data_IF_788756657941
#
_entry.id   IF_788756657941
#
_cell.length_a   1.000
_cell.length_b   1.000
_cell.length_c   1.000
_cell.angle_alpha   90.00
_cell.angle_beta   90.00
_cell.angle_gamma   90.00
#
_symmetry.space_group_name_H-M   'P 1'
#
loop_
_entity.id
_entity.type
_entity.pdbx_description
1 polymer ?
#
# COMPACT_ATOMS: atom_id res chain seq x y z
N UNK A 1 144.07 57.71 72.84
CA UNK A 1 144.29 57.13 71.15
C UNK A 1 144.58 55.48 70.97
N UNK A 2 145.15 55.27 72.04
CA UNK A 2 145.65 53.95 71.10
C UNK A 2 144.54 52.56 72.09
N UNK A 3 143.77 53.34 72.98
CA UNK A 3 142.95 52.03 73.46
C UNK A 3 141.55 52.15 72.53
N UNK A 4 141.26 53.22 72.24
CA UNK A 4 140.07 53.32 70.74
C UNK A 4 140.38 52.37 69.82
N UNK A 5 141.42 52.85 69.40
CA UNK A 5 141.72 51.80 68.30
C UNK A 5 141.31 50.39 68.25
N UNK A 6 142.41 49.83 69.17
CA UNK A 6 141.82 48.67 69.42
C UNK A 6 140.68 48.14 69.89
N UNK A 7 139.64 48.88 70.19
CA UNK A 7 138.24 48.58 70.28
C UNK A 7 137.37 48.59 69.32
N UNK A 8 137.58 49.52 67.87
CA UNK A 8 137.47 49.76 66.91
C UNK A 8 138.13 48.36 66.34
N UNK A 9 139.58 47.77 66.02
CA UNK A 9 139.41 46.72 65.85
C UNK A 9 138.88 45.56 65.79
N UNK A 10 138.71 45.31 67.73
CA UNK A 10 138.17 44.80 67.75
C UNK A 10 136.50 44.51 67.29
N UNK A 11 135.90 45.62 67.73
CA UNK A 11 134.68 45.44 67.14
C UNK A 11 133.94 45.60 65.87
N UNK A 12 135.26 46.19 65.15
CA UNK A 12 135.53 45.49 63.17
C UNK A 12 135.08 44.03 62.91
N UNK A 13 136.45 43.50 63.73
CA UNK A 13 136.83 42.47 63.45
C UNK A 13 135.30 41.09 64.05
N UNK A 14 134.60 41.47 65.25
CA UNK A 14 133.27 41.15 65.48
C UNK A 14 132.36 41.16 64.61
N UNK A 15 132.27 42.08 63.95
CA UNK A 15 131.78 42.46 62.53
C UNK A 15 131.62 41.82 61.37
N UNK A 16 132.94 41.76 61.28
CA UNK A 16 133.20 40.96 59.77
C UNK A 16 133.14 39.15 60.12
N UNK A 17 133.26 38.83 61.39
CA UNK A 17 133.19 37.42 62.19
C UNK A 17 131.31 37.04 61.67
N UNK A 18 131.10 37.55 62.60
CA UNK A 18 129.48 37.92 62.32
C UNK A 18 128.69 37.72 60.64
N UNK A 19 129.23 39.09 60.27
CA UNK A 19 128.82 39.11 59.03
C UNK A 19 129.24 37.82 58.15
N UNK A 20 130.17 36.97 58.60
CA UNK A 20 130.66 35.99 57.75
C UNK A 20 129.94 34.98 58.18
N UNK A 21 129.65 34.65 59.45
CA UNK A 21 128.83 33.30 60.41
C UNK A 21 127.61 33.49 59.73
N UNK A 22 126.90 34.90 59.45
CA UNK A 22 125.51 35.06 58.48
C UNK A 22 125.60 34.70 57.04
N UNK A 23 126.63 35.20 56.37
CA UNK A 23 126.64 34.66 55.08
C UNK A 23 127.33 33.11 55.32
N UNK A 24 127.37 32.54 55.82
CA UNK A 24 127.70 30.77 55.77
C UNK A 24 126.57 30.54 56.35
N UNK A 25 125.47 30.73 57.08
CA UNK A 25 124.36 30.46 57.31
C UNK A 25 123.18 30.56 56.21
N UNK A 26 123.41 31.61 55.44
CA UNK A 26 122.93 31.39 54.45
C UNK A 26 123.34 31.06 53.04
N UNK A 27 124.25 30.89 52.59
CA UNK A 27 124.69 30.03 51.99
C UNK A 27 124.90 28.09 52.55
N UNK A 28 124.41 28.00 53.43
CA UNK A 28 124.39 26.59 54.60
C UNK A 28 122.64 26.48 53.87
N UNK A 29 121.92 27.73 54.36
CA UNK A 29 120.40 27.21 53.85
C UNK A 29 120.01 27.34 52.67
N UNK A 30 120.68 28.07 51.56
CA UNK A 30 120.83 27.74 50.05
C UNK A 30 120.94 26.88 49.64
N UNK A 31 122.61 25.45 50.15
CA UNK A 31 122.24 24.64 50.24
C UNK A 31 121.18 23.56 50.28
N UNK A 32 121.28 23.61 51.13
CA UNK A 32 119.86 22.77 52.17
C UNK A 32 118.83 23.06 51.13
N UNK A 33 118.13 24.67 50.88
CA UNK A 33 117.24 24.39 50.20
C UNK A 33 117.41 23.82 48.34
N UNK A 34 118.59 23.92 48.09
CA UNK A 34 118.65 23.59 46.29
C UNK A 34 118.47 22.14 46.49
N UNK A 35 119.05 21.26 47.66
CA UNK A 35 119.30 19.77 47.81
C UNK A 35 117.68 19.72 48.05
N UNK A 36 116.73 19.99 48.90
CA UNK A 36 115.18 19.94 49.17
C UNK A 36 114.48 20.18 47.58
N UNK A 37 114.87 21.06 46.96
CA UNK A 37 114.06 21.51 45.64
C UNK A 37 114.94 20.17 44.58
N UNK A 38 116.09 19.83 44.31
CA UNK A 38 116.52 18.20 43.81
C UNK A 38 116.02 17.41 43.98
N UNK A 39 115.40 16.76 45.69
CA UNK A 39 114.79 15.79 45.77
C UNK A 39 113.45 16.00 45.83
N UNK A 40 112.55 17.14 45.75
CA UNK A 40 111.17 17.12 45.44
C UNK A 40 111.13 17.21 43.67
N UNK A 41 112.19 17.47 42.60
CA UNK A 41 112.22 17.90 41.44
C UNK A 41 112.11 15.78 40.73
N UNK A 42 112.87 15.79 41.73
CA UNK A 42 113.25 13.74 41.20
C UNK A 42 112.25 13.24 41.62
N UNK A 43 111.66 13.46 42.82
CA UNK A 43 110.18 12.94 43.26
C UNK A 43 108.91 12.75 42.33
N UNK A 44 108.95 14.24 41.69
CA UNK A 44 108.17 14.49 41.49
C UNK A 44 108.17 13.98 39.70
N UNK A 45 109.76 14.14 39.07
CA UNK A 45 109.37 13.23 37.65
C UNK A 45 109.53 11.46 38.24
N UNK A 46 109.74 10.92 38.95
CA UNK A 46 109.07 9.95 39.60
C UNK A 46 107.90 9.14 38.96
N UNK A 47 107.06 10.44 39.89
CA UNK A 47 105.62 10.25 40.02
C UNK A 47 104.71 10.76 38.93
N UNK A 48 105.75 11.31 38.04
CA UNK A 48 104.92 11.60 36.53
C UNK A 48 105.28 10.57 35.76
N UNK A 49 106.44 9.99 35.59
CA UNK A 49 106.53 8.78 35.05
C UNK A 49 105.54 7.68 35.18
N UNK A 50 105.42 7.66 36.93
CA UNK A 50 104.66 6.30 37.06
C UNK A 50 103.11 6.75 36.39
N UNK A 51 102.59 7.94 36.88
CA UNK A 51 101.33 8.20 36.23
C UNK A 51 101.23 8.08 34.63
N UNK A 52 102.47 8.09 34.20
CA UNK A 52 102.72 8.07 32.38
C UNK A 52 102.20 6.64 32.16
N UNK A 53 103.22 6.09 32.81
CA UNK A 53 102.69 4.74 32.69
C UNK A 53 101.79 3.84 32.91
N UNK A 54 100.98 3.66 34.08
CA UNK A 54 99.72 3.66 35.19
C UNK A 54 98.70 4.16 33.84
N UNK A 55 98.59 5.60 33.28
CA UNK A 55 97.64 5.97 31.50
C UNK A 55 98.14 5.04 30.75
N UNK A 56 99.22 4.56 30.54
CA UNK A 56 99.50 4.00 29.19
C UNK A 56 99.07 2.34 29.29
N UNK A 57 98.88 1.95 30.35
CA UNK A 57 98.87 0.86 30.43
C UNK A 57 97.07 0.94 30.88
N UNK A 58 96.43 1.96 31.30
CA UNK A 58 94.83 2.36 31.36
C UNK A 58 94.32 1.79 29.65
N UNK A 59 95.12 2.90 28.59
CA UNK A 59 95.20 3.23 27.35
C UNK A 59 94.97 1.62 26.64
N UNK A 60 96.14 0.73 27.17
CA UNK A 60 96.00 -0.42 26.41
C UNK A 60 95.14 -1.23 26.87
N UNK A 61 94.42 -1.35 27.67
CA UNK A 61 93.76 -2.10 28.51
C UNK A 61 91.99 -1.58 27.71
N UNK A 62 92.18 -0.31 27.70
CA UNK A 62 91.17 0.16 27.08
C UNK A 62 91.01 -0.05 25.37
N UNK A 63 91.91 -0.41 24.54
CA UNK A 63 92.15 -0.56 23.29
C UNK A 63 91.84 -2.51 23.13
N UNK A 64 92.61 -2.92 24.53
CA UNK A 64 92.43 -4.44 24.38
C UNK A 64 90.32 -4.81 24.72
N UNK A 65 89.75 -4.32 25.64
CA UNK A 65 88.53 -3.98 25.60
C UNK A 65 87.47 -3.60 24.37
N UNK A 66 87.97 -2.60 23.83
CA UNK A 66 87.19 -1.93 22.25
C UNK A 66 87.83 -2.94 21.23
N UNK A 67 88.14 -3.83 21.24
CA UNK A 67 88.80 -4.70 20.64
C UNK A 67 88.13 -5.87 20.41
N UNK A 68 87.75 -6.58 21.78
CA UNK A 68 87.30 -7.62 22.33
C UNK A 68 85.66 -7.35 21.78
N UNK A 69 85.08 -6.14 22.15
CA UNK A 69 83.98 -5.54 21.69
C UNK A 69 83.51 -5.71 20.71
N UNK A 70 84.52 -4.92 19.29
CA UNK A 70 83.96 -5.00 18.44
C UNK A 70 84.08 -6.51 17.46
N UNK A 71 85.07 -7.42 18.54
CA UNK A 71 84.66 -8.58 18.04
C UNK A 71 83.83 -9.54 18.39
N UNK A 72 83.04 -8.97 19.05
CA UNK A 72 81.76 -9.12 19.94
C UNK A 72 80.74 -8.78 18.88
N UNK A 73 80.58 -7.66 18.30
CA UNK A 73 79.54 -7.32 18.08
C UNK A 73 79.75 -7.57 16.58
N UNK A 74 80.57 -7.81 15.77
CA UNK A 74 80.87 -8.56 14.39
C UNK A 74 80.04 -9.86 14.27
N UNK A 75 80.70 -11.07 15.69
CA UNK A 75 79.85 -12.24 16.01
C UNK A 75 78.31 -12.11 16.06
N UNK A 76 77.84 -11.08 16.74
CA UNK A 76 76.60 -11.14 17.05
C UNK A 76 75.66 -10.25 15.44
N UNK A 77 76.47 -9.70 14.69
CA UNK A 77 76.42 -9.33 13.71
C UNK A 77 75.92 -10.78 12.52
N UNK A 78 76.79 -11.71 12.41
CA UNK A 78 76.85 -12.23 11.64
C UNK A 78 75.79 -13.42 12.30
N UNK A 79 75.30 -13.93 13.53
CA UNK A 79 74.53 -14.84 13.98
C UNK A 79 73.07 -13.99 13.71
N UNK A 80 73.24 -12.57 13.78
CA UNK A 80 72.01 -11.78 13.51
C UNK A 80 71.59 -12.24 12.00
N UNK A 81 72.47 -12.03 11.45
CA UNK A 81 72.24 -12.01 9.80
C UNK A 81 72.00 -13.36 9.21
N UNK A 82 72.31 -14.65 9.84
CA UNK A 82 72.21 -16.25 9.49
C UNK A 82 70.64 -16.38 10.24
N UNK A 83 70.44 -15.69 11.06
CA UNK A 83 69.04 -15.91 11.64
C UNK A 83 67.84 -15.00 10.57
N UNK A 84 68.09 -14.24 10.18
CA UNK A 84 67.50 -13.22 9.45
C UNK A 84 67.34 -13.67 8.01
N UNK A 85 68.53 -14.66 7.51
CA UNK A 85 68.45 -15.47 6.35
C UNK A 85 67.51 -16.70 6.46
N UNK A 86 67.81 -17.57 7.56
CA UNK A 86 66.33 -18.41 7.78
C UNK A 86 65.13 -18.47 7.90
N UNK A 87 65.00 -17.36 8.91
CA UNK A 87 63.53 -16.71 9.00
C UNK A 87 63.26 -16.73 7.79
N UNK A 88 63.79 -15.67 6.68
CA UNK A 88 64.02 -15.41 5.27
C UNK A 88 63.28 -16.64 4.12
N UNK A 89 64.29 -17.62 4.41
CA UNK A 89 63.86 -18.96 3.46
C UNK A 89 62.54 -19.33 4.41
N UNK A 90 62.39 -19.72 5.45
CA UNK A 90 61.23 -20.04 5.78
C UNK A 90 59.77 -19.11 5.78
N UNK A 91 59.72 -18.23 5.71
CA UNK A 91 58.60 -16.90 5.39
C UNK A 91 58.81 -17.26 3.65
N UNK A 92 59.88 -17.23 3.21
CA UNK A 92 58.85 -17.43 1.47
C UNK A 92 58.78 -18.83 1.41
N UNK A 93 59.14 -20.17 2.15
CA UNK A 93 58.65 -21.30 1.60
C UNK A 93 57.06 -21.46 2.08
N UNK A 94 57.09 -20.74 3.64
CA UNK A 94 55.55 -20.73 3.89
C UNK A 94 54.38 -19.78 2.96
N UNK A 95 54.75 -18.75 1.94
CA UNK A 95 54.11 -18.05 1.04
C UNK A 95 54.04 -18.81 -0.03
N UNK A 96 55.10 -19.69 -0.34
CA UNK A 96 55.06 -20.54 -1.69
C UNK A 96 53.32 -21.59 -1.26
N UNK A 97 53.74 -22.62 -0.26
CA UNK A 97 52.87 -23.15 0.21
C UNK A 97 51.68 -22.60 0.12
N UNK A 98 51.21 -21.18 1.09
CA UNK A 98 49.73 -20.61 1.25
C UNK A 98 49.32 -20.06 -0.45
N UNK A 99 50.29 -19.82 -1.37
CA UNK A 99 49.98 -19.23 -2.83
C UNK A 99 49.34 -20.91 -3.39
N UNK A 100 50.00 -21.40 -3.34
CA UNK A 100 49.52 -23.21 -3.72
C UNK A 100 48.75 -23.49 -3.34
N UNK A 101 48.29 -23.34 -2.20
CA UNK A 101 47.27 -23.87 -1.30
C UNK A 101 45.67 -23.16 -1.95
N UNK A 102 45.91 -22.03 -1.90
CA UNK A 102 44.83 -20.36 -2.59
C UNK A 102 44.59 -21.16 -4.32
N UNK A 103 45.86 -21.28 -4.87
CA UNK A 103 45.48 -21.53 -6.28
C UNK A 103 44.99 -23.12 -6.14
N UNK A 104 44.79 -24.08 -5.39
CA UNK A 104 44.25 -25.33 -5.34
C UNK A 104 42.39 -25.25 -5.16
N UNK A 105 42.61 -23.98 -4.04
CA UNK A 105 40.81 -23.87 -3.62
C UNK A 105 40.29 -23.48 -4.95
N UNK A 106 41.16 -21.97 -5.37
CA UNK A 106 40.66 -21.09 -6.45
C UNK A 106 40.26 -22.51 -7.82
N UNK A 107 41.08 -23.19 -7.94
CA UNK A 107 40.60 -24.24 -9.29
C UNK A 107 39.52 -25.10 -8.99
N UNK A 108 39.64 -26.08 -7.36
CA UNK A 108 37.96 -26.73 -6.70
C UNK A 108 36.87 -25.52 -7.21
N UNK A 109 36.88 -24.22 -6.55
CA UNK A 109 35.76 -23.72 -6.58
C UNK A 109 35.57 -23.13 -8.33
N UNK A 110 36.39 -23.37 -9.08
CA UNK A 110 36.27 -22.68 -10.62
C UNK A 110 35.64 -23.98 -11.05
N UNK A 111 35.93 -25.20 -10.75
CA UNK A 111 35.32 -26.13 -11.09
C UNK A 111 34.00 -26.80 -10.66
N UNK A 112 34.08 -26.75 -9.55
CA UNK A 112 32.15 -26.61 -8.94
C UNK A 112 31.94 -25.67 -9.48
N UNK A 113 31.54 -24.31 -9.89
CA UNK A 113 31.23 -23.12 -10.32
C UNK A 113 30.68 -23.44 -12.40
N UNK A 114 32.00 -24.07 -12.79
CA UNK A 114 31.83 -24.91 -14.37
C UNK A 114 30.62 -26.01 -13.88
N UNK A 115 30.55 -26.83 -12.81
CA UNK A 115 29.22 -27.74 -12.71
C UNK A 115 28.72 -27.41 -12.14
N UNK A 116 27.93 -26.10 -11.71
CA UNK A 116 26.84 -25.61 -11.10
C UNK A 116 26.69 -25.02 -12.87
N UNK A 117 26.98 -24.36 -13.53
CA UNK A 117 26.98 -23.19 -14.29
C UNK A 117 26.48 -24.26 -15.89
N UNK A 118 27.34 -25.74 -16.02
CA UNK A 118 26.48 -26.79 -16.67
C UNK A 118 24.81 -27.35 -16.37
N UNK A 119 24.81 -27.80 -14.76
CA UNK A 119 23.61 -28.03 -14.69
C UNK A 119 22.64 -26.70 -14.47
N UNK A 120 22.90 -25.67 -14.49
CA UNK A 120 21.64 -24.40 -14.57
C UNK A 120 21.30 -24.27 -16.11
N UNK A 121 22.07 -24.57 -17.13
CA UNK A 121 22.12 -24.47 -17.93
C UNK A 121 20.91 -25.49 -18.82
N UNK A 122 21.14 -26.97 -18.32
CA UNK A 122 20.58 -28.39 -18.60
C UNK A 122 19.44 -27.98 -17.91
N UNK A 123 19.22 -27.26 -16.67
CA UNK A 123 17.77 -27.13 -16.01
C UNK A 123 17.12 -26.46 -17.18
N UNK A 124 17.93 -25.34 -17.32
CA UNK A 124 17.20 -24.25 -18.04
C UNK A 124 16.46 -24.60 -19.49
N UNK A 125 17.27 -25.53 -20.38
CA UNK A 125 17.02 -25.79 -21.48
C UNK A 125 15.38 -26.96 -21.50
N UNK A 126 15.42 -27.38 -19.99
CA UNK A 126 14.36 -28.51 -19.67
C UNK A 126 13.24 -27.54 -19.63
N UNK A 127 13.33 -26.47 -19.05
CA UNK A 127 12.30 -25.69 -18.43
C UNK A 127 11.37 -24.87 -19.82
N UNK A 128 12.70 -24.85 -20.69
CA UNK A 128 12.03 -24.26 -22.11
C UNK A 128 11.39 -25.46 -22.70
N UNK A 129 12.34 -26.76 -22.83
CA UNK A 129 11.22 -27.67 -23.84
C UNK A 129 10.00 -27.78 -23.08
N UNK A 130 9.86 -27.93 -21.61
CA UNK A 130 8.27 -27.84 -21.22
C UNK A 130 7.44 -26.67 -21.32
N UNK A 131 7.98 -25.61 -21.49
CA UNK A 131 7.47 -24.00 -21.82
C UNK A 131 7.01 -24.16 -23.35
N UNK A 132 7.80 -24.39 -24.57
CA UNK A 132 7.62 -24.63 -25.78
C UNK A 132 6.44 -26.03 -25.53
N UNK A 133 6.60 -27.06 -25.08
CA UNK A 133 5.13 -27.80 -25.31
C UNK A 133 3.81 -27.45 -24.77
N UNK A 134 3.74 -26.59 -23.37
CA UNK A 134 2.87 -25.97 -23.01
C UNK A 134 2.32 -25.03 -23.72
N UNK A 135 3.26 -24.16 -24.49
CA UNK A 135 2.89 -22.96 -25.29
C UNK A 135 1.78 -24.03 -26.76
N UNK A 136 2.87 -24.77 -27.06
CA UNK A 136 2.20 -25.86 -28.36
C UNK A 136 0.93 -26.01 -27.59
N UNK A 137 0.51 -26.73 -26.84
CA UNK A 137 -0.87 -27.07 -26.01
C UNK A 137 -1.59 -26.42 -26.06
N UNK A 138 -1.63 -24.71 -25.45
CA UNK A 138 -2.12 -23.76 -25.55
C UNK A 138 -2.76 -23.28 -26.86
N UNK A 139 -1.68 -23.27 -27.57
CA UNK A 139 -1.66 -22.90 -28.87
C UNK A 139 -3.18 -23.62 -29.84
N UNK A 140 -2.96 -25.40 -29.65
CA UNK A 140 -3.91 -25.76 -30.32
C UNK A 140 -5.58 -26.01 -29.72
N UNK A 141 -5.62 -25.55 -28.23
CA UNK A 141 -6.61 -25.39 -27.53
C UNK A 141 -7.01 -23.99 -27.78
N UNK A 142 -6.53 -22.93 -28.16
CA UNK A 142 -6.47 -21.61 -28.45
C UNK A 142 -7.17 -21.86 -30.13
N UNK A 143 -6.76 -22.21 -30.93
CA UNK A 143 -6.94 -23.19 -32.46
C UNK A 143 -8.45 -23.47 -32.53
N UNK A 144 -8.59 -24.54 -32.21
CA UNK A 144 -9.72 -25.42 -31.58
C UNK A 144 -11.05 -24.65 -31.04
N UNK A 145 -10.69 -23.51 -30.07
CA UNK A 145 -11.50 -22.97 -29.49
C UNK A 145 -12.07 -21.49 -30.41
N UNK A 146 -10.80 -21.17 -31.33
CA UNK A 146 -11.53 -20.33 -32.58
C UNK A 146 -12.21 -21.38 -33.82
N UNK A 147 -11.87 -22.50 -34.15
CA UNK A 147 -13.09 -23.23 -34.66
C UNK A 147 -14.28 -23.15 -34.27
N UNK A 148 -14.55 -23.94 -33.04
CA UNK A 148 -15.65 -23.37 -32.21
C UNK A 148 -16.46 -22.33 -31.72
N UNK A 149 -15.79 -21.55 -31.99
CA UNK A 149 -16.59 -19.92 -32.36
C UNK A 149 -17.14 -19.62 -33.89
N UNK A 150 -15.86 -20.34 -34.84
CA UNK A 150 -16.26 -19.65 -36.54
C UNK A 150 -17.70 -21.16 -36.27
N UNK A 151 -17.77 -21.64 -36.46
CA UNK A 151 -18.75 -23.19 -36.33
C UNK A 151 -20.02 -23.00 -35.17
N UNK A 152 -19.82 -21.86 -34.05
CA UNK A 152 -21.26 -21.76 -33.51
C UNK A 152 -21.79 -20.45 -34.25
N UNK A 153 -20.97 -19.29 -34.83
CA UNK A 153 -20.86 -18.23 -35.58
C UNK A 153 -21.95 -18.76 -37.26
N UNK A 154 -21.62 -19.47 -37.87
CA UNK A 154 -21.79 -19.90 -38.57
C UNK A 154 -23.60 -20.87 -38.44
N UNK A 155 -23.46 -21.63 -37.62
CA UNK A 155 -24.98 -22.13 -37.04
C UNK A 155 -25.90 -20.64 -37.19
N UNK A 156 -25.40 -19.88 -35.84
CA UNK A 156 -26.29 -18.90 -35.81
C UNK A 156 -26.33 -18.07 -37.01
N UNK A 157 -25.69 -17.75 -37.78
CA UNK A 157 -25.74 -17.20 -39.15
C UNK A 157 -26.97 -17.98 -40.04
N UNK A 158 -27.01 -19.27 -39.97
CA UNK A 158 -27.91 -20.15 -40.78
C UNK A 158 -29.37 -20.10 -39.96
N UNK A 159 -29.19 -19.93 -38.48
CA UNK A 159 -30.63 -19.54 -38.34
C UNK A 159 -30.90 -18.22 -37.96
N UNK A 160 -30.17 -17.30 -38.11
CA UNK A 160 -30.85 -16.36 -38.36
C UNK A 160 -31.66 -15.93 -39.88
N UNK A 161 -30.59 -16.49 -40.47
CA UNK A 161 -30.84 -16.79 -42.46
C UNK A 161 -32.58 -17.09 -42.21
N UNK A 162 -33.05 -18.27 -41.41
CA UNK A 162 -34.32 -19.36 -41.20
C UNK A 162 -35.37 -18.13 -40.57
N UNK A 163 -34.82 -17.74 -39.42
CA UNK A 163 -35.80 -16.51 -39.29
C UNK A 163 -36.11 -15.53 -39.94
N UNK A 164 -35.09 -14.73 -41.01
CA UNK A 164 -35.26 -14.26 -41.58
C UNK A 164 -36.20 -14.36 -42.90
N UNK A 165 -35.99 -15.26 -43.18
CA UNK A 165 -37.14 -16.21 -43.75
C UNK A 165 -38.77 -16.56 -43.95
N UNK A 166 -38.68 -16.60 -42.14
CA UNK A 166 -39.71 -17.02 -41.65
C UNK A 166 -40.79 -15.75 -41.34
N UNK A 167 -39.81 -14.34 -40.76
CA UNK A 167 -40.10 -13.24 -41.20
C UNK A 167 -41.10 -12.74 -42.47
N UNK A 168 -40.21 -12.85 -43.41
CA UNK A 168 -40.47 -12.97 -44.77
C UNK A 168 -42.08 -13.12 -44.95
N UNK A 169 -42.01 -14.66 -44.65
CA UNK A 169 -43.70 -15.45 -44.99
C UNK A 169 -44.68 -14.66 -44.29
N UNK A 170 -44.10 -14.63 -42.80
CA UNK A 170 -45.55 -13.76 -42.11
C UNK A 170 -45.53 -12.47 -42.57
N UNK A 171 -44.87 -11.80 -43.49
CA UNK A 171 -45.05 -10.87 -43.72
C UNK A 171 -45.83 -10.21 -45.16
N UNK A 172 -45.34 -11.66 -46.01
CA UNK A 172 -46.51 -11.96 -46.87
C UNK A 172 -47.59 -12.20 -46.60
N UNK A 173 -48.41 -13.01 -45.30
CA UNK A 173 -48.94 -13.28 -45.25
C UNK A 173 -50.11 -12.18 -44.35
N UNK A 174 -49.58 -11.49 -43.80
CA UNK A 174 -49.90 -9.99 -43.22
C UNK A 174 -50.20 -9.46 -44.67
N UNK A 175 -49.77 -9.16 -45.46
CA UNK A 175 -50.32 -8.27 -46.51
C UNK A 175 -51.24 -9.10 -47.32
N UNK A 176 -50.95 -10.54 -47.64
CA UNK A 176 -52.30 -10.93 -48.31
C UNK A 176 -53.99 -10.78 -47.30
N UNK A 177 -53.67 -10.70 -46.14
CA UNK A 177 -54.74 -10.46 -44.94
C UNK A 177 -54.90 -9.17 -45.18
N UNK A 178 -54.06 -7.94 -45.41
CA UNK A 178 -54.54 -6.73 -45.60
C UNK A 178 -55.12 -6.56 -46.54
N UNK A 179 -54.74 -7.43 -47.84
CA UNK A 179 -55.01 -7.14 -49.42
C UNK A 179 -57.12 -7.59 -49.44
N UNK A 180 -56.84 -8.62 -48.49
CA UNK A 180 -58.19 -9.09 -48.19
C UNK A 180 -59.54 -8.62 -47.44
N UNK A 181 -58.80 -8.18 -46.29
CA UNK A 181 -59.53 -6.65 -45.31
C UNK A 181 -59.66 -5.22 -46.15
N UNK A 182 -59.13 -5.07 -47.47
CA UNK A 182 -59.45 -4.18 -47.99
C UNK A 182 -60.72 -4.49 -49.25
N UNK A 183 -60.54 -5.34 -49.82
CA UNK A 183 -61.48 -6.05 -50.40
C UNK A 183 -62.44 -6.05 -49.83
N UNK A 184 -62.38 -6.56 -48.60
CA UNK A 184 -63.77 -6.75 -47.63
C UNK A 184 -64.44 -5.64 -47.53
N UNK A 185 -63.67 -4.62 -47.14
CA UNK A 185 -64.31 -3.13 -47.08
C UNK A 185 -64.77 -2.42 -48.15
N UNK A 186 -64.04 -2.40 -49.20
CA UNK A 186 -64.73 -2.38 -50.71
C UNK A 186 -65.74 -2.85 -50.69
N UNK A 187 -66.32 -4.73 -50.62
CA UNK A 187 -67.38 -4.75 -50.77
C UNK A 187 -68.52 -4.52 -49.70
N UNK A 188 -68.02 -4.20 -48.37
CA UNK A 188 -68.89 -3.79 -47.44
C UNK A 188 -69.63 -2.10 -48.60
N UNK A 189 -68.47 -1.33 -49.06
CA UNK A 189 -68.64 -0.09 -49.28
C UNK A 189 -69.97 -0.13 -50.42
N UNK A 190 -69.42 -1.30 -51.19
CA UNK A 190 -70.73 -1.47 -52.33
C UNK A 190 -71.96 -1.36 -51.65
N UNK A 191 -72.29 -2.76 -50.82
CA UNK A 191 -73.31 -2.96 -50.24
C UNK A 191 -73.87 -1.92 -49.62
N UNK A 192 -73.40 -0.70 -48.50
CA UNK A 192 -73.87 0.69 -48.13
C UNK A 192 -74.22 1.43 -49.25
N UNK A 193 -73.93 1.53 -50.17
CA UNK A 193 -74.44 1.98 -51.26
C UNK A 193 -75.53 1.86 -52.08
N UNK A 194 -75.44 0.46 -52.21
CA UNK A 194 -76.79 -0.45 -52.56
C UNK A 194 -78.20 0.26 -51.66
N UNK A 195 -77.88 -0.34 -50.29
CA UNK A 195 -78.73 0.39 -49.35
C UNK A 195 -79.35 1.72 -49.51
N UNK A 196 -78.37 2.57 -50.02
CA UNK A 196 -78.73 3.87 -49.89
C UNK A 196 -79.74 4.43 -51.13
N UNK A 197 -79.18 3.36 -52.33
CA UNK A 197 -80.47 3.94 -53.47
C UNK A 197 -81.42 2.72 -53.66
N UNK A 198 -81.47 1.57 -52.32
CA UNK A 198 -82.95 1.13 -52.12
C UNK A 198 -83.71 2.16 -51.01
N UNK A 199 -82.84 3.23 -49.91
CA UNK A 199 -83.96 3.81 -49.37
C UNK A 199 -84.57 4.74 -50.19
N UNK A 200 -83.20 5.00 -51.37
CA UNK A 200 -83.83 6.25 -52.02
C UNK A 200 -85.01 6.12 -53.13
N UNK A 201 -85.08 4.47 -53.25
CA UNK A 201 -86.73 4.12 -54.07
C UNK A 201 -87.71 4.20 -53.60
N UNK A 202 -87.90 4.26 -52.00
CA UNK A 202 -89.01 3.51 -51.10
C UNK A 202 -89.27 4.87 -50.38
N UNK A 203 -88.20 6.19 -50.61
CA UNK A 203 -88.60 7.37 -50.04
C UNK A 203 -90.40 8.47 -51.01
N UNK A 204 -90.62 7.52 -52.02
CA UNK A 204 -91.91 8.94 -52.12
C UNK A 204 -92.70 7.98 -51.72
N UNK A 205 -93.10 6.66 -51.36
CA UNK A 205 -94.21 5.88 -50.88
C UNK A 205 -93.95 5.87 -49.19
N UNK A 206 -93.04 6.11 -48.86
CA UNK A 206 -93.18 6.65 -47.23
C UNK A 206 -93.72 7.70 -47.28
N UNK A 207 -93.18 8.96 -47.88
CA UNK A 207 -94.01 10.18 -48.10
C UNK A 207 -94.84 10.18 -48.40
N UNK A 208 -95.80 9.34 -49.04
CA UNK A 208 -96.83 9.33 -49.46
C UNK A 208 -98.16 8.84 -48.20
N UNK A 209 -97.76 7.57 -47.51
CA UNK A 209 -97.64 7.04 -45.92
C UNK A 209 -98.13 8.10 -45.25
N UNK A 210 -96.91 8.57 -45.12
CA UNK A 210 -96.68 9.33 -43.41
C UNK A 210 -98.11 10.77 -44.04
N UNK A 211 -98.21 11.36 -45.17
CA UNK A 211 -99.62 12.52 -45.10
C UNK A 211 -100.66 11.73 -45.31
N UNK A 212 -100.98 10.34 -45.27
CA UNK A 212 -102.14 9.82 -45.46
C UNK A 212 -102.36 9.59 -43.76
N UNK A 213 -101.36 9.61 -43.07
CA UNK A 213 -101.53 9.09 -41.52
C UNK A 213 -101.74 10.31 -40.86
N UNK A 214 -101.41 11.59 -41.48
CA UNK A 214 -101.76 13.20 -41.17
C UNK A 214 -102.82 13.34 -41.36
N UNK A 215 -103.44 12.75 -42.47
CA UNK A 215 -105.01 13.36 -42.89
C UNK A 215 -106.05 11.93 -42.01
N UNK A 216 -105.46 10.89 -41.86
CA UNK A 216 -106.27 10.30 -40.47
C UNK A 216 -106.56 10.82 -39.54
N UNK A 217 -105.79 11.69 -38.94
CA UNK A 217 -105.39 11.66 -37.51
C UNK A 217 -105.99 12.89 -37.48
N UNK A 218 -106.52 14.09 -38.85
CA UNK A 218 -107.41 15.14 -38.59
C UNK A 218 -108.66 14.78 -38.78
N UNK A 219 -108.95 13.69 -39.87
CA UNK A 219 -110.27 12.68 -39.58
C UNK A 219 -110.81 12.58 -38.25
N UNK A 220 -109.95 11.57 -37.14
CA UNK A 220 -110.08 11.79 -36.56
C UNK A 220 -110.68 12.24 -34.89
N UNK A 221 -109.69 13.61 -35.27
CA UNK A 221 -109.70 14.80 -34.49
C UNK A 221 -110.78 15.61 -34.90
N UNK A 222 -111.51 15.50 -36.56
CA UNK A 222 -112.99 16.50 -36.23
C UNK A 222 -113.90 15.27 -35.77
N UNK A 223 -113.76 14.00 -35.87
CA UNK A 223 -115.02 13.10 -34.94
C UNK A 223 -115.12 13.09 -33.89
N UNK A 224 -113.78 13.06 -33.02
CA UNK A 224 -114.05 13.39 -31.91
C UNK A 224 -114.29 14.96 -31.54
N UNK A 225 -114.29 16.08 -32.52
CA UNK A 225 -114.75 17.20 -31.73
C UNK A 225 -116.82 16.95 -32.18
N UNK A 226 -117.45 15.89 -33.12
CA UNK A 226 -118.59 16.01 -33.83
C UNK A 226 -119.19 14.84 -32.17
N UNK A 227 -118.46 14.24 -31.61
CA UNK A 227 -118.64 13.32 -30.80
C UNK A 227 -119.01 14.12 -29.50
N UNK A 228 -117.90 14.91 -28.89
CA UNK A 228 -118.28 15.91 -27.87
C UNK A 228 -119.22 16.71 -27.61
N UNK A 229 -119.67 17.38 -29.01
CA UNK A 229 -120.87 18.30 -29.31
C UNK A 229 -122.32 17.01 -28.88
N UNK A 230 -122.10 16.36 -29.48
CA UNK A 230 -123.19 14.94 -29.37
C UNK A 230 -123.28 14.90 -27.29
N UNK A 231 -122.07 14.30 -27.04
CA UNK A 231 -122.07 14.31 -25.57
C UNK A 231 -122.59 15.09 -24.71
N UNK A 232 -122.30 16.56 -25.04
CA UNK A 232 -122.85 17.55 -24.69
C UNK A 232 -124.67 18.05 -24.44
N UNK A 233 -125.17 17.62 -25.51
CA UNK A 233 -126.41 17.63 -25.85
C UNK A 233 -127.06 16.35 -25.32
N UNK A 234 -126.77 14.81 -24.83
CA UNK A 234 -126.99 13.62 -23.97
C UNK A 234 -126.66 14.16 -22.85
N UNK A 235 -125.77 14.64 -22.51
CA UNK A 235 -126.00 15.33 -20.63
C UNK A 235 -126.76 16.52 -20.34
N UNK A 236 -127.58 17.11 -21.71
CA UNK A 236 -128.51 17.83 -21.19
C UNK A 236 -129.91 17.31 -21.22
N UNK A 237 -129.47 15.90 -21.82
CA UNK A 237 -131.39 15.35 -21.78
C UNK A 237 -130.85 14.22 -20.55
N UNK A 238 -129.51 14.04 -19.92
CA UNK A 238 -129.62 12.96 -18.52
C UNK A 238 -129.45 13.97 -17.16
N UNK A 239 -128.93 15.35 -17.36
CA UNK A 239 -129.76 15.97 -16.51
C UNK A 239 -131.33 16.12 -16.22
N UNK A 240 -132.05 16.03 -17.16
CA UNK A 240 -133.64 15.89 -17.14
C UNK A 240 -133.96 14.40 -16.69
N UNK A 241 -133.40 13.13 -16.56
CA UNK A 241 -133.29 11.76 -16.38
C UNK A 241 -133.46 12.12 -14.45
N UNK A 242 -132.18 12.92 -14.32
CA UNK A 242 -131.67 12.47 -12.90
C UNK A 242 -132.43 13.48 -11.86
N UNK A 243 -133.71 14.27 -12.00
CA UNK A 243 -134.15 14.90 -11.68
C UNK A 243 -135.80 14.93 -10.86
N UNK A 244 -136.18 14.15 -11.98
CA UNK A 244 -138.03 13.30 -11.99
C UNK A 244 -137.92 11.80 -11.86
N UNK A 245 -136.53 11.00 -11.89
CA UNK A 245 -135.86 9.91 -11.10
C UNK A 245 -135.21 11.15 -10.02
N UNK A 246 -134.54 10.25 -8.69
CA UNK A 246 -134.55 10.83 -7.67
C UNK A 246 -135.88 11.08 -6.94
N UNK A 247 -137.01 10.39 -7.90
CA UNK A 247 -137.52 9.25 -7.12
C UNK A 247 -137.68 9.89 -6.04
N UNK A 248 -138.49 10.63 -5.99
CA UNK A 248 -139.02 11.82 -5.03
C UNK A 248 -140.51 10.84 -4.76
N UNK A 249 -139.98 9.38 -4.00
CA UNK A 249 -140.32 10.21 -2.20
C UNK A 249 -141.87 9.82 -2.32
N UNK A 250 -142.75 8.59 -3.08
CA UNK A 250 -142.45 7.60 -3.71
C UNK A 250 -141.85 6.46 -2.39
N UNK A 251 -140.96 6.98 -2.02
CA UNK A 251 -140.10 6.86 -0.65
C UNK A 251 -141.35 6.84 0.71
N UNK A 252 -142.72 7.47 -0.26
CA UNK A 252 -143.71 7.42 0.76
C UNK A 252 -144.69 6.59 0.72
N UNK A 253 -144.73 5.70 -0.13
CA UNK A 253 -145.00 4.55 -0.57
C UNK A 253 -144.66 3.23 -0.49
N UNK A 254 -143.02 3.67 0.28
CA UNK A 254 -142.16 2.82 0.79
C UNK A 254 -142.08 2.75 2.32
N UNK A 255 -142.93 4.08 2.46
CA UNK A 255 -142.48 4.23 4.16
C UNK A 255 -143.33 3.77 4.94
N UNK A 256 -144.99 3.49 4.93
CA UNK A 256 -145.55 2.89 5.66
C UNK A 256 -146.35 1.02 5.61
N UNK A 257 -145.76 0.99 4.43
CA UNK A 257 -145.99 -0.55 4.09
C UNK A 257 -145.01 -1.64 4.39
N UNK A 258 -143.65 -0.76 4.93
CA UNK A 258 -142.77 -1.95 5.18
C UNK A 258 -142.75 -1.14 6.51
N UNK A 259 -143.49 -0.36 7.09
CA UNK A 259 -144.22 -0.17 8.24
C UNK A 259 -145.33 -1.45 8.54
N UNK A 260 -145.22 -2.04 7.76
CA UNK A 260 -145.24 -3.26 8.69
C UNK A 260 -145.57 -3.39 10.57
N UNK A 261 -145.98 -3.26 11.03
CA UNK A 261 -146.00 -2.70 12.28
C UNK A 261 -145.45 -3.64 13.23
N UNK A 262 -144.14 -3.63 12.61
CA UNK A 262 -143.29 -4.92 12.49
C UNK A 262 -142.74 -4.91 11.35
N UNK A 263 -141.67 -6.29 10.73
CA UNK A 263 -141.11 -5.85 9.50
C UNK A 263 -140.44 -5.45 9.16
N UNK A 264 -138.86 -4.84 9.35
CA UNK A 264 -138.51 -4.99 8.92
C UNK A 264 -137.01 -5.43 9.64
N UNK A 265 -136.16 -6.07 9.44
CA UNK A 265 -134.95 -6.84 10.54
C UNK A 265 -133.63 -6.80 9.49
N UNK A 266 -132.76 -5.76 8.86
CA UNK A 266 -131.59 -5.75 9.47
C UNK A 266 -130.67 -6.67 8.64
N UNK A 267 -129.67 -6.58 8.27
CA UNK A 267 -128.43 -5.33 8.50
C UNK A 267 -127.41 -5.56 8.03
N UNK A 268 -126.96 -4.28 7.22
CA UNK A 268 -125.24 -3.89 6.29
C UNK A 268 -124.43 -4.94 6.04
N UNK A 269 -122.86 -4.98 5.81
CA UNK A 269 -122.79 -3.44 4.75
C UNK A 269 -121.69 -4.19 3.79
N UNK A 270 -120.69 -3.14 2.87
CA UNK A 270 -119.61 -2.84 2.50
C UNK A 270 -119.22 -3.53 1.17
N UNK A 271 -117.98 -3.21 0.58
CA UNK A 271 -117.30 -3.58 -0.18
C UNK A 271 -117.04 -3.42 -1.48
N UNK A 272 -116.02 -2.69 -2.60
CA UNK A 272 -114.45 -2.76 -2.86
C UNK A 272 -114.02 -2.60 -3.95
N UNK A 273 -113.18 -1.97 -4.37
CA UNK A 273 -112.04 -1.84 -5.58
C UNK A 273 -112.43 -2.07 -6.93
N UNK A 274 -111.80 -1.36 -8.10
CA UNK A 274 -110.32 -1.29 -7.93
C UNK A 274 -110.05 -0.63 -9.26
N UNK A 275 -108.99 0.76 -9.79
CA UNK A 275 -107.75 0.44 -10.49
C UNK A 275 -108.05 0.91 -12.10
N UNK A 276 -107.70 1.79 -13.16
CA UNK A 276 -106.07 1.40 -13.39
C UNK A 276 -105.35 3.02 -13.43
N UNK A 277 -103.96 3.01 -13.58
CA UNK A 277 -102.70 3.41 -14.04
C UNK A 277 -102.35 4.78 -15.02
N UNK A 278 -101.75 5.27 -15.45
CA UNK A 278 -100.24 5.56 -15.69
C UNK A 278 -99.09 6.14 -15.04
N UNK A 279 -97.67 5.93 -15.68
CA UNK A 279 -96.64 6.52 -15.70
C UNK A 279 -95.84 6.39 -16.96
N UNK A 280 -94.31 6.36 -16.83
CA UNK A 280 -93.89 8.12 -17.55
C UNK A 280 -93.01 7.73 -18.41
N UNK A 281 -92.05 8.97 -18.36
CA UNK A 281 -90.56 8.64 -19.26
C UNK A 281 -89.43 9.01 -18.64
N UNK A 282 -88.20 8.75 -19.33
CA UNK A 282 -86.73 8.94 -18.86
C UNK A 282 -86.06 8.09 -18.02
N UNK A 283 -85.27 7.91 -18.95
CA UNK A 283 -83.38 8.17 -17.87
C UNK A 283 -82.32 8.45 -18.92
N UNK A 284 -81.65 8.31 -18.83
CA UNK A 284 -80.23 7.50 -18.55
C UNK A 284 -79.48 7.88 -17.13
N UNK A 285 -78.74 7.23 -16.56
CA UNK A 285 -77.18 7.30 -15.59
C UNK A 285 -77.07 6.52 -15.19
N UNK A 286 -75.56 5.90 -16.03
CA UNK A 286 -74.35 5.66 -14.86
C UNK A 286 -72.95 5.62 -15.43
N UNK A 287 -72.29 5.87 -14.64
CA UNK A 287 -70.74 5.05 -14.49
C UNK A 287 -70.51 5.03 -13.07
N UNK A 288 -68.89 4.13 -13.10
CA UNK A 288 -68.33 4.08 -12.61
C UNK A 288 -67.79 2.79 -11.59
N UNK A 289 -66.91 2.25 -11.31
CA UNK A 289 -66.10 1.64 -10.48
C UNK A 289 -66.18 0.64 -9.63
N UNK A 290 -65.65 -0.75 -9.24
CA UNK A 290 -65.49 -2.14 -8.52
C UNK A 290 -64.12 -2.18 -9.03
N UNK A 291 -63.95 -2.88 -7.77
CA UNK A 291 -62.05 -2.72 -7.35
C UNK A 291 -61.74 -4.04 -7.37
N UNK A 292 -60.01 -4.47 -7.75
CA UNK A 292 -59.97 -5.16 -7.07
C UNK A 292 -58.20 -5.82 -7.83
N UNK A 293 -57.04 -4.97 -7.20
CA UNK A 293 -55.19 -5.75 -7.36
C UNK A 293 -55.72 -7.05 -7.18
N UNK A 294 -53.78 -7.91 -7.59
CA UNK A 294 -52.20 -6.87 -8.05
C UNK A 294 -51.75 -8.02 -8.99
N UNK A 295 -50.87 -7.30 -9.28
CA UNK A 295 -49.04 -7.80 -9.48
C UNK A 295 -48.35 -8.57 -10.92
N UNK A 296 -47.92 -7.77 -11.09
CA UNK A 296 -46.43 -8.09 -11.78
C UNK A 296 -45.99 -8.70 -13.08
N UNK A 297 -45.53 -7.78 -14.15
CA UNK A 297 -43.91 -8.34 -14.59
C UNK A 297 -43.74 -7.51 -15.98
N UNK A 298 -43.05 -6.06 -16.08
CA UNK A 298 -41.64 -6.53 -16.12
C UNK A 298 -41.98 -6.02 -18.02
N UNK A 299 -40.98 -5.27 -18.63
CA UNK A 299 -40.92 -4.98 -20.10
C UNK A 299 -39.47 -4.43 -19.72
N UNK A 300 -39.06 -4.72 -21.11
CA UNK A 300 -37.15 -4.23 -20.94
C UNK A 300 -36.75 -3.36 -21.54
N UNK A 301 -34.78 -2.54 -21.66
CA UNK A 301 -34.19 -2.51 -22.32
C UNK A 301 -32.72 -2.18 -21.79
N UNK A 302 -31.89 -3.07 -22.06
CA UNK A 302 -30.70 -3.00 -23.53
C UNK A 302 -29.70 -2.06 -22.60
N UNK A 303 -28.29 -1.92 -22.38
CA UNK A 303 -27.52 -3.55 -23.21
C UNK A 303 -26.18 -3.29 -22.55
N UNK A 304 -25.28 -4.09 -21.74
CA UNK A 304 -23.97 -4.09 -21.52
C UNK A 304 -22.80 -4.05 -22.82
N UNK A 305 -21.85 -4.02 -23.29
CA UNK A 305 -20.86 -4.13 -22.37
C UNK A 305 -19.48 -3.43 -23.00
N UNK A 306 -18.28 -3.02 -21.50
CA UNK A 306 -17.40 -3.54 -21.33
C UNK A 306 -16.42 -2.18 -20.74
N UNK A 307 -15.99 -3.40 -19.77
CA UNK A 307 -14.74 -3.23 -18.56
C UNK A 307 -13.33 -2.67 -19.63
N UNK A 308 -12.64 -1.97 -19.04
CA UNK A 308 -11.04 -2.20 -19.75
C UNK A 308 -10.53 -1.31 -18.33
N UNK A 309 -9.60 -2.17 -17.36
CA UNK A 309 -8.19 -1.22 -16.86
C UNK A 309 -7.91 0.07 -17.91
N UNK A 310 -7.45 1.24 -17.58
CA UNK A 310 -6.38 1.50 -18.28
C UNK A 310 -5.39 2.84 -17.26
N UNK A 311 -3.96 2.37 -16.93
CA UNK A 311 -2.94 3.33 -16.13
C UNK A 311 -2.72 4.35 -17.34
N UNK A 312 -2.52 5.47 -16.58
CA UNK A 312 -1.48 6.63 -17.22
C UNK A 312 -1.85 7.82 -18.37
N UNK A 313 -1.84 8.84 -18.46
CA UNK A 313 -0.39 9.69 -17.42
C UNK A 313 -0.98 10.61 -16.97
N UNK A 314 0.36 11.30 -16.35
CA UNK A 314 0.18 13.00 -15.39
C UNK A 314 0.49 13.87 -17.02
N UNK A 315 -0.01 14.99 -16.56
CA UNK A 315 0.39 16.24 -16.42
C UNK A 315 0.22 17.01 -15.45
N UNK A 316 0.76 17.89 -14.83
CA UNK A 316 1.06 19.64 -14.69
C UNK A 316 -0.34 19.94 -13.39
N UNK A 317 -0.12 19.98 -12.47
CA UNK A 317 0.12 20.75 -11.52
C UNK A 317 -1.21 21.88 -10.94
N UNK A 318 -1.61 21.03 -10.16
CA UNK A 318 -2.59 22.82 -9.16
C UNK A 318 -1.96 22.43 -7.46
N UNK A 319 -1.72 23.92 -7.10
CA UNK A 319 -0.74 23.58 -5.76
C UNK A 319 -2.41 23.65 -4.37
N UNK A 320 -1.80 23.76 -3.18
CA UNK A 320 -2.13 25.28 -2.23
C UNK A 320 -1.16 25.74 -1.94
N UNK A 321 -2.07 26.93 -1.42
CA UNK A 321 -0.51 28.15 -1.03
C UNK A 321 -0.75 28.31 0.65
N UNK A 322 0.20 29.33 0.90
CA UNK A 322 0.37 28.54 2.67
C UNK A 322 0.19 29.38 3.43
N UNK A 323 1.27 28.89 4.70
CA UNK A 323 1.35 30.54 5.66
C UNK A 323 2.72 30.42 6.12
N UNK A 324 3.59 31.15 5.74
CA UNK A 324 4.91 32.26 6.49
C UNK A 324 5.72 31.19 6.98
N UNK A 325 6.84 31.08 6.35
CA UNK A 325 8.23 31.15 7.54
C UNK A 325 8.41 31.08 8.56
N UNK A 326 9.09 30.20 8.93
CA UNK A 326 10.54 30.47 10.22
C UNK A 326 11.47 29.82 9.25
N UNK A 327 12.86 30.56 8.62
CA UNK A 327 13.34 29.85 8.08
C UNK A 327 14.53 29.91 8.71
N UNK A 328 14.79 27.94 9.30
CA UNK A 328 16.30 27.51 9.21
C UNK A 328 17.25 27.86 9.04
N UNK A 329 17.87 29.01 9.49
CA UNK A 329 19.24 29.90 8.94
C UNK A 329 20.51 28.88 9.07
N UNK A 330 21.54 28.50 7.98
CA UNK A 330 23.03 28.17 8.33
C UNK A 330 23.23 28.76 9.49
N UNK A 331 22.94 29.48 10.06
CA UNK A 331 23.52 30.15 11.21
C UNK A 331 23.38 29.41 12.56
N UNK A 332 22.28 28.88 12.66
CA UNK A 332 22.07 27.76 13.37
C UNK A 332 22.81 26.23 13.27
N UNK A 333 23.93 26.24 12.44
CA UNK A 333 24.76 24.82 11.97
C UNK A 333 25.89 25.02 12.35
N UNK A 334 26.53 26.35 13.50
CA UNK A 334 28.07 26.69 13.77
C UNK A 334 27.57 27.90 14.44
N UNK A 335 27.29 27.26 15.51
CA UNK A 335 27.45 27.80 16.96
C UNK A 335 28.58 26.97 17.34
N UNK A 336 29.70 27.09 18.11
CA UNK A 336 31.08 26.81 18.41
C UNK A 336 30.89 27.50 19.44
N UNK A 337 29.69 25.85 20.86
CA UNK A 337 29.80 26.18 22.33
C UNK A 337 30.20 25.27 23.06
N UNK A 338 30.82 25.49 24.36
CA UNK A 338 31.08 24.31 25.21
C UNK A 338 30.66 23.33 25.55
N UNK A 339 30.70 21.82 25.20
CA UNK A 339 30.06 21.16 25.67
C UNK A 339 29.09 19.79 25.38
N UNK A 340 29.41 19.16 24.25
CA UNK A 340 28.39 18.13 24.17
C UNK A 340 27.61 17.25 24.95
N UNK A 341 26.37 17.40 25.03
CA UNK A 341 25.42 16.98 26.08
C UNK A 341 25.44 15.39 25.81
N UNK A 342 25.59 14.76 26.23
CA UNK A 342 25.07 13.13 25.79
C UNK A 342 24.03 13.03 25.20
N UNK A 343 23.85 12.17 24.49
CA UNK A 343 22.66 11.76 23.22
C UNK A 343 21.56 11.51 24.18
N UNK A 344 20.66 12.26 24.33
CA UNK A 344 19.36 11.46 24.74
C UNK A 344 19.13 10.35 24.24
N UNK A 345 18.68 9.94 25.11
CA UNK A 345 18.05 7.61 25.30
C UNK A 345 16.72 8.22 24.92
N UNK A 346 15.94 9.15 25.31
CA UNK A 346 14.76 8.67 25.84
C UNK A 346 13.74 9.89 25.29
N UNK A 347 13.90 9.41 23.08
CA UNK A 347 13.00 9.19 21.97
C UNK A 347 11.64 8.56 22.27
N UNK A 348 10.82 9.20 22.64
CA UNK A 348 9.72 8.20 22.94
C UNK A 348 9.20 7.39 21.73
N UNK A 349 8.88 5.92 22.66
CA UNK A 349 8.34 4.75 21.68
C UNK A 349 7.79 4.76 20.79
N UNK A 350 8.16 4.56 19.45
CA UNK A 350 6.57 4.43 18.33
C UNK A 350 5.79 3.56 18.85
N UNK A 351 4.32 3.86 18.64
CA UNK A 351 3.25 2.57 18.90
C UNK A 351 3.42 1.56 18.28
N UNK A 352 3.40 0.46 19.45
CA UNK A 352 3.54 -0.92 18.57
C UNK A 352 2.84 -1.32 16.88
N UNK A 353 1.42 -0.79 16.95
CA UNK A 353 0.98 -0.79 15.63
C UNK A 353 1.80 -0.21 14.53
N UNK A 354 2.36 0.96 15.16
CA UNK A 354 3.74 1.77 13.95
C UNK A 354 4.71 0.87 13.71
N UNK A 355 5.05 -0.05 14.47
CA UNK A 355 6.35 -0.61 14.52
C UNK A 355 5.94 -1.90 13.95
N UNK A 356 4.80 -2.64 14.03
CA UNK A 356 4.53 -3.48 12.80
C UNK A 356 4.26 -2.99 11.34
N UNK A 357 3.80 -1.96 11.64
CA UNK A 357 3.54 -1.77 9.68
C UNK A 357 4.92 -1.24 9.20
N UNK A 358 5.47 -0.75 9.96
CA UNK A 358 7.12 -0.13 9.68
C UNK A 358 7.73 -1.12 9.10
N UNK A 359 7.76 -2.45 10.44
CA UNK A 359 8.72 -3.61 10.25
C UNK A 359 8.07 -4.73 8.41
N UNK A 360 6.69 -4.27 7.76
CA UNK A 360 5.84 -4.79 7.31
C UNK A 360 6.63 -4.06 6.05
N UNK A 361 6.61 -2.58 6.01
CA UNK A 361 7.20 -1.57 4.73
C UNK A 361 8.76 -2.06 4.72
N UNK A 362 9.14 -2.30 5.74
CA UNK A 362 10.84 -2.20 5.20
C UNK A 362 11.16 -3.94 4.99
N UNK A 363 9.85 -4.68 5.21
CA UNK A 363 10.44 -6.20 4.69
C UNK A 363 9.93 -6.75 3.09
N UNK A 364 8.67 -5.71 2.77
CA UNK A 364 8.78 -5.38 1.44
C UNK A 364 9.65 -4.71 0.96
N UNK A 365 9.95 -3.55 0.77
CA UNK A 365 10.88 -3.29 0.43
C UNK A 365 11.97 -3.80 0.04
N UNK A 366 12.55 -4.81 0.99
CA UNK A 366 13.99 -5.55 1.04
C UNK A 366 13.50 -6.26 -0.43
N UNK A 367 12.56 -7.20 -0.17
CA UNK A 367 11.85 -7.92 -0.86
C UNK A 367 11.69 -7.73 -2.75
N UNK A 368 11.38 -6.21 -2.48
CA UNK A 368 11.21 -6.05 -3.96
C UNK A 368 13.01 -5.36 -4.43
N UNK A 369 13.83 -5.20 -3.94
CA UNK A 369 15.33 -5.54 -4.44
C UNK A 369 15.44 -6.89 -5.15
N UNK A 370 14.74 -7.65 -4.58
CA UNK A 370 14.83 -9.44 -5.35
C UNK A 370 15.62 -9.87 -3.61
N UNK A 371 15.97 -9.04 -3.07
CA UNK A 371 16.95 -10.00 -1.29
C UNK A 371 15.68 -10.40 -0.42
N UNK A 372 15.72 -11.72 -0.57
CA UNK A 372 14.84 -12.76 0.67
C UNK A 372 15.98 -12.69 1.86
N UNK A 373 15.53 -12.13 2.92
CA UNK A 373 16.41 -12.41 4.22
C UNK A 373 16.41 -13.70 4.56
N UNK A 374 15.23 -14.70 4.31
CA UNK A 374 15.38 -16.20 5.27
C UNK A 374 15.85 -16.54 4.35
N UNK A 375 16.32 -16.34 2.97
CA UNK A 375 17.31 -17.35 2.11
C UNK A 375 18.48 -17.18 2.54
N UNK A 376 18.92 -15.94 2.73
CA UNK A 376 20.35 -15.56 2.54
C UNK A 376 20.72 -15.86 4.02
N UNK A 377 20.31 -15.75 5.09
CA UNK A 377 20.87 -15.82 6.05
C UNK A 377 19.99 -17.67 6.80
N UNK A 378 21.57 -18.49 7.10
CA UNK A 378 21.04 -20.01 7.60
C UNK A 378 20.48 -19.63 9.33
N UNK A 379 19.60 -20.49 9.56
CA UNK A 379 19.60 -20.33 11.08
C UNK A 379 20.71 -20.69 12.09
N UNK A 380 22.01 -21.44 11.56
CA UNK A 380 23.46 -21.30 12.48
C UNK A 380 23.76 -20.18 12.32
N UNK A 381 24.13 -19.38 11.01
CA UNK A 381 24.59 -17.20 11.11
C UNK A 381 23.69 -16.63 12.12
N UNK A 382 22.21 -16.86 12.13
CA UNK A 382 21.38 -15.92 12.90
C UNK A 382 21.65 -16.37 14.84
N UNK A 383 21.93 -17.94 15.21
CA UNK A 383 22.46 -18.32 16.10
C UNK A 383 23.77 -17.63 16.66
N UNK A 384 24.97 -17.37 15.26
CA UNK A 384 26.11 -17.32 15.83
C UNK A 384 25.83 -15.21 16.20
N UNK A 385 24.97 -14.48 15.21
CA UNK A 385 24.80 -13.18 15.90
C UNK A 385 23.98 -13.06 16.67
N UNK A 386 23.01 -13.74 16.97
CA UNK A 386 22.28 -13.53 18.14
C UNK A 386 23.19 -14.01 19.49
N UNK A 387 24.10 -14.83 20.00
CA UNK A 387 25.08 -15.03 20.46
C UNK A 387 26.29 -13.45 20.62
N UNK A 388 26.44 -13.06 19.66
CA UNK A 388 27.17 -11.87 19.52
C UNK A 388 26.72 -10.55 19.83
N UNK A 389 25.08 -10.71 19.60
CA UNK A 389 24.35 -9.66 20.35
C UNK A 389 24.16 -9.45 22.17
N UNK A 390 23.85 -10.55 22.41
CA UNK A 390 23.72 -11.27 23.63
C UNK A 390 24.75 -11.06 24.54
N UNK A 391 26.16 -11.38 24.04
CA UNK A 391 27.84 -10.34 24.81
C UNK A 391 28.07 -9.38 23.85
N UNK A 392 26.58 -8.47 23.72
CA UNK A 392 26.86 -7.04 23.78
C UNK A 392 27.95 -6.41 22.76
N UNK A 393 28.34 -6.97 21.55
CA UNK A 393 28.76 -7.18 20.55
C UNK A 393 28.49 -7.32 19.64
N UNK A 394 27.15 -5.87 19.10
CA UNK A 394 26.78 -5.77 17.88
C UNK A 394 27.75 -5.95 16.63
N UNK A 395 28.97 -5.24 16.75
CA UNK A 395 29.72 -5.09 15.86
C UNK A 395 30.14 -6.76 15.07
N UNK A 396 30.51 -7.35 15.80
CA UNK A 396 30.50 -8.81 15.74
C UNK A 396 29.54 -9.38 14.72
N UNK A 397 28.20 -8.91 15.35
CA UNK A 397 26.67 -9.50 14.66
C UNK A 397 26.91 -9.02 13.42
N UNK A 398 27.01 -7.65 13.20
CA UNK A 398 27.57 -7.10 11.97
C UNK A 398 28.12 -7.68 10.70
N UNK A 399 29.41 -8.35 11.12
CA UNK A 399 30.51 -8.61 10.66
C UNK A 399 30.02 -9.61 9.64
N UNK A 400 29.15 -11.03 11.13
CA UNK A 400 28.91 -12.18 10.25
C UNK A 400 27.98 -11.78 9.21
N UNK A 401 26.81 -11.09 9.32
CA UNK A 401 25.94 -10.78 8.19
C UNK A 401 26.68 -10.05 6.66
N UNK A 402 27.95 -9.64 6.77
CA UNK A 402 28.42 -8.71 5.91
C UNK A 402 29.47 -10.17 5.26
N UNK A 403 29.68 -11.16 5.87
CA UNK A 403 30.41 -12.47 5.16
C UNK A 403 29.48 -12.99 4.94
N UNK A 404 28.59 -13.46 5.15
CA UNK A 404 27.25 -14.28 4.28
C UNK A 404 26.54 -13.76 3.22
N UNK A 405 26.43 -12.28 3.49
CA UNK A 405 25.41 -11.96 2.75
C UNK A 405 26.19 -10.60 2.00
N UNK A 406 27.32 -10.71 1.84
CA UNK A 406 27.88 -8.99 1.24
C UNK A 406 27.46 -8.75 0.18
N UNK A 407 26.36 -9.17 -1.17
CA UNK A 407 26.13 -8.63 -2.17
C UNK A 407 24.72 -8.33 -1.97
N UNK A 408 23.93 -8.44 -1.25
CA UNK A 408 22.73 -8.09 -0.51
C UNK A 408 22.78 -6.86 0.42
N UNK A 409 23.85 -6.71 1.02
CA UNK A 409 24.20 -5.59 1.97
C UNK A 409 24.50 -4.36 1.51
N UNK A 410 25.32 -4.84 0.33
CA UNK A 410 26.14 -3.59 -0.88
C UNK A 410 24.50 -3.28 -1.38
N UNK A 411 23.74 -3.86 -1.63
CA UNK A 411 22.13 -3.66 -2.48
C UNK A 411 21.77 -3.09 -1.80
N UNK A 412 20.95 -3.61 -0.14
CA UNK A 412 20.38 -2.94 0.68
C UNK A 412 21.50 -1.19 1.05
N UNK A 413 22.40 -1.55 1.11
CA UNK A 413 23.36 0.19 1.35
C UNK A 413 22.98 1.26 0.49
N UNK A 414 23.50 0.51 -1.37
CA UNK A 414 23.26 1.60 -2.02
C UNK A 414 21.86 2.23 -2.32
N UNK A 415 20.73 1.13 -2.07
CA UNK A 415 19.54 1.57 -2.32
C UNK A 415 19.10 3.02 -0.82
N UNK A 416 19.48 2.44 0.33
CA UNK A 416 19.25 3.29 0.95
C UNK A 416 19.77 4.62 0.79
N UNK A 417 21.42 4.36 0.18
CA UNK A 417 21.41 6.22 -0.28
C UNK A 417 21.14 6.53 -1.27
N UNK A 418 20.14 6.18 -1.93
CA UNK A 418 19.68 6.27 -3.07
C UNK A 418 17.97 6.59 -2.98
N UNK A 419 17.22 6.86 -1.56
CA UNK A 419 16.08 6.71 -1.20
C UNK A 419 16.03 7.33 -0.26
N UNK A 420 15.41 8.26 0.34
CA UNK A 420 16.11 9.29 1.41
C UNK A 420 14.55 8.45 2.32
N UNK A 421 13.39 8.07 1.42
CA UNK A 421 12.25 7.61 2.50
C UNK A 421 12.45 6.55 3.08
N UNK A 422 13.51 5.80 2.51
CA UNK A 422 13.81 4.56 2.84
C UNK A 422 14.69 4.16 3.85
N UNK A 423 15.29 5.49 3.89
CA UNK A 423 16.84 6.35 4.26
C UNK A 423 15.95 6.26 6.05
N UNK A 424 14.91 7.05 6.04
CA UNK A 424 14.48 7.55 7.51
C UNK A 424 13.44 6.41 8.04
N UNK A 425 12.69 5.49 7.21
CA UNK A 425 11.88 4.16 7.87
C UNK A 425 13.42 3.58 7.99
N UNK A 426 14.44 2.94 7.49
CA UNK A 426 15.29 1.86 7.54
C UNK A 426 15.88 2.41 9.16
N UNK A 427 16.76 3.79 9.31
CA UNK A 427 17.16 4.21 10.23
C UNK A 427 15.89 4.07 11.53
N UNK A 428 14.94 4.37 11.68
CA UNK A 428 14.12 4.82 12.52
C UNK A 428 13.56 2.68 12.68
N UNK A 429 13.67 1.75 11.75
CA UNK A 429 13.27 0.79 12.27
C UNK A 429 14.49 0.31 12.93
N UNK A 430 15.93 0.08 12.86
CA UNK A 430 17.20 -0.12 13.20
C UNK A 430 17.49 0.25 14.26
N UNK A 431 16.89 1.21 14.53
CA UNK A 431 16.87 1.79 15.98
C UNK A 431 16.04 1.37 17.47
N UNK A 432 14.68 1.14 16.75
CA UNK A 432 13.76 0.76 17.18
C UNK A 432 14.03 -0.83 17.39
N UNK A 433 14.20 -1.41 16.82
CA UNK A 433 14.96 -2.72 16.50
C UNK A 433 16.17 -2.88 17.89
N UNK A 434 17.09 -2.52 17.85
CA UNK A 434 18.42 -2.43 18.25
C UNK A 434 17.97 -2.46 20.04
N UNK A 435 17.36 -1.47 20.33
CA UNK A 435 16.79 -0.60 21.10
C UNK A 435 16.15 -1.90 22.22
N UNK A 436 15.21 -2.51 21.39
CA UNK A 436 14.50 -4.18 22.22
C UNK A 436 15.34 -4.97 22.54
N UNK A 437 16.68 -4.78 21.46
CA UNK A 437 17.47 -6.19 21.25
C UNK A 437 18.71 -6.19 22.64
N UNK A 438 18.65 -4.71 22.55
CA UNK A 438 19.69 -4.39 24.03
C UNK A 438 19.22 -4.43 25.22
N UNK A 439 17.65 -4.07 25.40
CA UNK A 439 16.94 -4.15 26.19
C UNK A 439 16.74 -6.32 26.80
N UNK A 440 16.48 -6.80 26.00
CA UNK A 440 17.08 -8.22 26.24
C UNK A 440 18.47 -8.55 26.52
N UNK A 441 19.58 -8.17 25.78
CA UNK A 441 20.61 -8.24 26.05
C UNK A 441 21.05 -7.86 27.46
N UNK A 442 20.45 -6.90 28.00
CA UNK A 442 20.72 -6.17 29.30
C UNK A 442 19.98 -7.02 30.37
N UNK A 443 18.79 -7.77 30.26
CA UNK A 443 18.25 -8.50 31.04
C UNK A 443 18.95 -10.05 30.63
N UNK A 444 19.50 -9.98 30.02
CA UNK A 444 20.49 -11.68 29.77
C UNK A 444 19.44 -12.80 29.14
N UNK A 445 18.62 -11.69 28.39
CA UNK A 445 17.86 -12.98 27.65
C UNK A 445 18.21 -13.15 26.13
N UNK A 446 19.35 -14.38 26.16
CA UNK A 446 19.68 -14.57 24.98
C UNK A 446 19.02 -15.42 24.17
N UNK A 447 17.81 -16.14 24.70
CA UNK A 447 17.05 -16.66 24.43
C UNK A 447 15.51 -16.10 23.35
N UNK A 448 15.85 -15.21 23.80
CA UNK A 448 14.61 -13.87 23.34
C UNK A 448 15.39 -13.04 22.37
N UNK A 449 16.78 -12.97 22.48
CA UNK A 449 17.41 -12.37 21.19
C UNK A 449 17.22 -13.35 20.24
N UNK A 450 17.64 -14.41 20.46
CA UNK A 450 17.56 -15.50 19.31
C UNK A 450 16.15 -15.51 18.55
N UNK A 451 14.89 -15.67 19.04
CA UNK A 451 13.91 -15.43 18.66
C UNK A 451 13.37 -14.54 18.20
N UNK A 452 13.65 -13.33 18.61
CA UNK A 452 13.82 -12.02 17.73
C UNK A 452 14.45 -12.53 16.35
N UNK A 453 15.88 -12.24 16.61
CA UNK A 453 16.47 -12.81 15.38
C UNK A 453 16.26 -13.06 14.14
N UNK A 454 15.49 -14.20 14.89
CA UNK A 454 15.04 -15.75 13.64
C UNK A 454 13.69 -15.00 12.81
N UNK A 455 12.65 -14.46 13.41
CA UNK A 455 12.01 -13.89 13.01
C UNK A 455 12.46 -13.21 11.48
N UNK A 456 11.29 -13.13 10.76
CA UNK A 456 11.27 -11.98 9.24
C UNK A 456 11.93 -10.98 9.40
N UNK A 457 11.48 -10.07 10.29
CA UNK A 457 11.79 -8.70 10.82
C UNK A 457 13.09 -8.98 11.35
N UNK A 458 13.36 -9.75 12.03
CA UNK A 458 14.72 -9.62 12.46
C UNK A 458 15.66 -9.98 11.73
N UNK A 459 15.35 -10.83 10.47
CA UNK A 459 16.44 -10.87 9.63
C UNK A 459 16.26 -10.00 8.51
N UNK A 460 15.60 -9.06 8.55
CA UNK A 460 15.69 -7.98 7.77
C UNK A 460 16.42 -6.46 8.33
N UNK A 461 16.14 -6.36 9.58
CA UNK A 461 16.83 -6.00 10.48
C UNK A 461 18.37 -6.08 10.51
N UNK A 462 18.74 -7.92 10.32
CA UNK A 462 20.19 -8.16 10.78
C UNK A 462 21.15 -7.58 9.32
N UNK A 463 20.11 -7.68 8.22
CA UNK A 463 20.94 -6.61 6.86
C UNK A 463 20.62 -5.49 6.69
N UNK A 464 19.81 -4.67 7.28
CA UNK A 464 19.76 -3.03 7.37
C UNK A 464 20.86 -3.09 8.35
N UNK A 465 21.25 -3.48 9.43
CA UNK A 465 21.92 -3.23 10.67
C UNK A 465 23.34 -3.07 10.11
N UNK A 466 23.80 -4.20 9.37
CA UNK A 466 24.83 -4.56 9.03
C UNK A 466 25.43 -3.53 7.87
N UNK A 467 24.25 -3.03 6.92
CA UNK A 467 24.22 -2.17 5.79
C UNK A 467 23.84 -0.49 6.03
N UNK A 468 23.73 0.13 7.11
CA UNK A 468 23.58 1.10 7.54
C UNK A 468 24.61 2.02 8.82
N UNK A 469 25.18 0.74 9.81
CA UNK A 469 25.55 0.87 11.07
C UNK A 469 27.44 1.28 10.16
N UNK A 470 27.70 1.65 8.97
CA UNK A 470 29.02 2.24 8.93
C UNK A 470 28.91 3.94 8.47
N UNK A 471 27.11 4.36 8.13
CA UNK A 471 27.16 5.44 7.82
C UNK A 471 26.96 6.95 8.77
N UNK A 472 26.91 6.14 10.06
CA UNK A 472 27.15 7.11 11.50
C UNK A 472 28.77 7.14 11.64
#
# INVERSE_FOLDING_TARGET
>A
AAYALRTDQEDFSAQVESQRAQLSEQLSATRNAAGELGETSTRTTETIKDLVEAATDQFRALVEMSQREADGFDAATKLALDRFEALAAEARDALVEETRLALSALQATAEESRALATSAAEQAQVRADRLGEALFDAAQKADQAADARVDTARKIVVETGSLVDEAGDRALERLESTVERMNAALAQIDETIGELDDRAARLPEEAQKRVEAVRASVEEGLAALAAASQKAAADTEALDAGFQERVRRNYDMLTEAVRLMGVVSGDTPALRRREPVPAPPTGPAEPEAGRGRPARAEEPRAFGLRGRLKLEPMPGSAAPNPPSEDRLGWSDLVDDGPGETPLDLDTPVMPAEAADALEERITAAIRRMGVDPNALLPRSRVEEAAQAVAERDPDRARQIVRRVAPAAVRSVSRRVLTDPDLRSDAEAYVRAFSRDLAARAADNDGPGVLGRLTSDGGRAFMLLDAAVGDLA
#
